data_IF_489837920582
#
_entry.id   IF_489837920582
#
_cell.length_a   1.000
_cell.length_b   1.000
_cell.length_c   1.000
_cell.angle_alpha   90.00
_cell.angle_beta   90.00
_cell.angle_gamma   90.00
#
_symmetry.space_group_name_H-M   'P 1'
#
loop_
_entity.id
_entity.type
_entity.pdbx_description
1 polymer ?
#
# COMPACT_ATOMS: atom_id res chain seq x y z
N UNK A 1 7.25 7.89 -5.62
CA UNK A 1 7.67 7.72 -4.04
C UNK A 1 9.18 6.85 -4.51
N UNK A 2 10.26 7.57 -3.43
CA UNK A 2 11.64 6.91 -3.57
C UNK A 2 11.51 5.82 -3.14
N UNK A 3 11.67 4.29 -3.25
CA UNK A 3 11.97 3.37 -2.05
C UNK A 3 14.05 3.14 -1.89
N UNK A 4 13.80 3.44 -0.49
CA UNK A 4 14.92 2.89 -0.14
C UNK A 4 15.11 1.57 0.60
N UNK A 5 15.91 0.58 0.16
CA UNK A 5 15.81 -0.76 0.97
C UNK A 5 17.57 -0.61 1.77
N UNK A 6 17.31 -0.93 2.95
CA UNK A 6 18.60 -1.60 3.64
C UNK A 6 18.40 -2.09 4.22
N UNK A 7 19.58 -3.09 4.76
CA UNK A 7 19.55 -4.28 5.87
C UNK A 7 20.51 -4.01 7.15
N UNK A 8 19.90 -4.22 7.87
CA UNK A 8 20.19 -4.03 9.07
C UNK A 8 21.38 -4.59 9.53
N UNK A 9 22.23 -3.83 10.15
CA UNK A 9 23.79 -4.66 10.68
C UNK A 9 23.32 -4.63 12.18
N UNK A 10 24.31 -5.17 12.77
CA UNK A 10 24.54 -5.87 14.28
C UNK A 10 24.15 -4.64 15.25
N UNK A 11 24.29 -3.40 15.13
CA UNK A 11 24.33 -2.21 15.43
C UNK A 11 22.81 -1.70 15.88
N UNK A 12 21.91 -2.38 15.12
CA UNK A 12 20.46 -2.33 14.95
C UNK A 12 20.05 -0.55 14.91
N UNK A 13 21.27 0.39 14.11
CA UNK A 13 20.37 1.59 14.12
C UNK A 13 20.93 1.61 12.31
N UNK A 14 19.69 2.37 12.54
CA UNK A 14 19.34 2.82 11.30
C UNK A 14 19.64 4.34 10.51
N UNK A 15 20.38 4.98 9.80
CA UNK A 15 20.96 6.17 9.14
C UNK A 15 20.59 6.89 7.75
N UNK A 16 19.47 7.12 7.94
CA UNK A 16 19.07 8.17 6.44
C UNK A 16 20.14 9.42 5.88
N UNK A 17 21.24 9.30 5.68
CA UNK A 17 22.00 10.23 4.80
C UNK A 17 21.77 10.93 3.94
N UNK A 18 22.23 12.21 3.29
CA UNK A 18 22.03 12.72 2.14
C UNK A 18 21.02 12.42 1.49
N UNK A 19 19.80 12.23 1.90
CA UNK A 19 18.07 12.53 1.18
C UNK A 19 17.84 14.07 0.56
N UNK A 20 17.83 13.74 -1.20
CA UNK A 20 17.37 15.05 -1.58
C UNK A 20 16.34 15.86 -1.27
N UNK A 21 16.06 16.52 -0.27
CA UNK A 21 15.32 17.18 0.30
C UNK A 21 15.16 18.28 1.17
N UNK A 22 14.49 19.47 1.23
CA UNK A 22 14.83 20.95 1.06
C UNK A 22 14.18 21.00 3.15
N UNK A 23 15.23 21.53 3.33
CA UNK A 23 14.98 21.85 5.14
C UNK A 23 13.17 22.74 5.17
N UNK A 24 12.14 22.12 6.04
CA UNK A 24 11.22 22.58 6.20
C UNK A 24 10.20 21.31 5.60
N UNK A 25 10.27 20.51 4.97
CA UNK A 25 9.67 19.42 4.48
C UNK A 25 9.41 18.81 5.29
N UNK A 26 8.21 17.86 5.54
CA UNK A 26 7.42 17.09 6.22
C UNK A 26 7.69 15.75 5.46
N UNK A 27 8.57 15.08 5.92
CA UNK A 27 8.46 13.53 5.59
C UNK A 27 8.05 12.47 6.71
N UNK A 28 7.56 11.08 5.77
CA UNK A 28 6.99 10.09 6.13
C UNK A 28 8.18 9.31 5.64
N UNK A 29 8.37 8.57 7.40
CA UNK A 29 9.21 7.51 6.32
C UNK A 29 8.50 6.18 7.19
N UNK A 30 8.44 5.11 6.09
CA UNK A 30 8.03 3.88 6.18
C UNK A 30 8.50 2.96 6.22
N UNK A 31 8.89 2.27 7.58
CA UNK A 31 9.72 0.82 7.82
C UNK A 31 9.34 -0.61 8.21
N UNK A 32 9.50 -1.38 6.99
CA UNK A 32 8.73 -2.42 6.72
C UNK A 32 9.61 -3.77 6.43
N UNK A 33 9.89 -5.03 7.62
CA UNK A 33 10.62 -5.53 6.99
C UNK A 33 10.36 -6.14 5.65
N UNK A 34 11.36 -6.98 4.52
CA UNK A 34 10.70 -7.66 3.83
C UNK A 34 9.41 -8.71 4.09
N UNK A 35 10.09 -10.00 4.80
CA UNK A 35 9.21 -10.55 5.03
C UNK A 35 7.85 -10.40 5.71
N UNK A 36 7.89 -9.53 6.23
CA UNK A 36 6.17 -8.63 7.34
C UNK A 36 5.17 -8.13 6.02
N UNK A 37 6.04 -7.67 4.47
CA UNK A 37 5.64 -6.97 3.72
C UNK A 37 4.83 -8.34 2.84
N UNK A 38 6.50 -9.59 2.62
CA UNK A 38 5.62 -10.67 1.58
C UNK A 38 4.24 -10.87 2.24
N UNK A 39 4.42 -11.56 4.01
CA UNK A 39 3.20 -11.89 4.76
C UNK A 39 2.32 -11.06 4.28
N UNK A 40 2.33 -9.16 4.47
CA UNK A 40 0.55 -9.09 4.14
C UNK A 40 0.78 -9.20 2.76
N UNK A 41 1.50 -9.10 1.71
CA UNK A 41 1.02 -9.33 0.42
C UNK A 41 0.42 -10.40 0.15
N UNK A 42 0.45 -11.41 0.55
CA UNK A 42 -0.14 -12.53 1.05
C UNK A 42 -1.32 -12.94 1.62
N UNK A 43 -1.61 -12.36 2.55
CA UNK A 43 -2.85 -12.34 3.35
C UNK A 43 -3.83 -11.11 2.49
N UNK A 44 -3.46 -10.68 2.08
CA UNK A 44 -4.14 -9.76 0.74
C UNK A 44 -4.72 -10.19 -0.29
N UNK A 45 -3.73 -10.90 -0.66
CA UNK A 45 -3.93 -11.93 -1.97
C UNK A 45 -4.98 -12.92 -1.84
N UNK A 46 -4.87 -13.65 -0.63
CA UNK A 46 -6.00 -14.94 -0.28
C UNK A 46 -6.92 -14.05 0.47
N UNK A 47 -7.66 -12.74 0.93
CA UNK A 47 -8.65 -11.82 1.00
C UNK A 47 -9.41 -11.68 0.49
N UNK A 48 -8.50 -11.64 -1.28
CA UNK A 48 -8.60 -10.99 -2.28
C UNK A 48 -9.89 -11.90 -3.10
N UNK A 49 -9.05 -13.32 -2.73
CA UNK A 49 -9.65 -14.73 -3.70
C UNK A 49 -11.10 -15.02 -2.60
N UNK A 50 -10.99 -14.96 -1.07
CA UNK A 50 -12.11 -14.96 -0.97
C UNK A 50 -13.16 -14.74 -1.00
N UNK A 51 -13.14 -12.94 -0.73
CA UNK A 51 -14.16 -12.23 -1.61
C UNK A 51 -14.62 -12.22 -2.90
N UNK A 52 -13.93 -12.83 -3.72
CA UNK A 52 -14.08 -13.27 -5.10
C UNK A 52 -15.23 -14.70 -5.42
N UNK A 53 -15.02 -15.53 -4.10
CA UNK A 53 -15.24 -16.94 -4.51
C UNK A 53 -16.54 -16.45 -3.83
N UNK A 54 -16.97 -15.04 -3.17
CA UNK A 54 -18.32 -14.84 -2.72
C UNK A 54 -19.69 -15.17 -4.07
N UNK A 55 -20.61 -15.67 -4.09
CA UNK A 55 -21.87 -15.85 -4.80
C UNK A 55 -21.97 -14.39 -5.32
N UNK A 56 -22.35 -13.91 -4.41
CA UNK A 56 -22.75 -11.96 -4.55
C UNK A 56 -21.59 -11.28 -5.53
N UNK A 57 -20.25 -12.58 -5.59
CA UNK A 57 -18.74 -11.43 -6.09
C UNK A 57 -19.11 -11.41 -7.36
N UNK A 58 -20.00 -12.97 -7.69
CA UNK A 58 -19.98 -13.41 -9.65
C UNK A 58 -20.90 -12.34 -10.48
N UNK A 59 -22.03 -11.82 -9.53
CA UNK A 59 -22.72 -11.09 -10.24
C UNK A 59 -22.15 -9.40 -10.40
N UNK A 60 -20.89 -9.21 -10.19
CA UNK A 60 -20.65 -7.91 -10.26
C UNK A 60 -19.70 -7.74 -11.24
N UNK A 61 -19.99 -6.40 -12.42
CA UNK A 61 -19.11 -6.55 -13.53
C UNK A 61 -18.06 -5.69 -13.34
N UNK A 62 -16.99 -5.12 -13.76
CA UNK A 62 -15.79 -3.88 -14.00
C UNK A 62 -16.83 -2.85 -14.11
N UNK A 63 -17.74 -2.99 -14.85
CA UNK A 63 -18.19 -1.23 -15.49
C UNK A 63 -19.12 -1.08 -13.67
N UNK A 64 -19.53 -2.26 -12.68
CA UNK A 64 -20.58 -1.59 -12.01
C UNK A 64 -19.50 -1.10 -10.81
N UNK A 65 -18.34 -1.76 -10.63
CA UNK A 65 -17.55 -1.00 -9.56
C UNK A 65 -16.68 -0.28 -10.01
N UNK A 66 -16.19 -0.14 -11.65
CA UNK A 66 -15.77 1.13 -11.98
C UNK A 66 -16.96 2.76 -11.72
N UNK A 67 -17.96 2.71 -11.67
CA UNK A 67 -19.05 3.34 -11.64
C UNK A 67 -19.24 3.66 -10.24
N UNK A 68 -18.90 3.23 -9.30
CA UNK A 68 -19.02 3.20 -7.91
C UNK A 68 -17.69 4.16 -7.47
N UNK A 69 -16.45 3.57 -7.80
CA UNK A 69 -15.55 4.20 -7.37
C UNK A 69 -14.99 5.50 -7.62
N UNK A 70 -15.76 5.75 -9.24
CA UNK A 70 -15.77 7.12 -9.37
C UNK A 70 -16.85 8.19 -9.11
N UNK A 71 -18.43 7.29 -8.52
CA UNK A 71 -19.13 8.35 -7.82
C UNK A 71 -18.04 8.61 -6.67
N UNK A 72 -18.03 7.80 -5.72
CA UNK A 72 -16.85 8.32 -4.39
C UNK A 72 -16.13 9.19 -4.57
N UNK A 73 -14.97 9.08 -5.58
CA UNK A 73 -13.88 10.10 -5.73
C UNK A 73 -14.64 11.27 -6.61
N UNK A 74 -15.32 11.60 -6.99
CA UNK A 74 -16.36 12.66 -7.04
C UNK A 74 -17.27 13.19 -5.47
N UNK A 75 -17.61 12.66 -5.48
CA UNK A 75 -18.08 13.06 -3.56
C UNK A 75 -17.17 13.47 -2.74
N UNK A 76 -15.99 13.37 -2.47
CA UNK A 76 -15.18 13.42 -1.81
C UNK A 76 -14.06 14.54 -2.50
N UNK A 77 -14.06 15.30 -3.95
CA UNK A 77 -13.54 16.12 -4.45
C UNK A 77 -14.14 17.74 -4.28
N UNK A 78 -15.42 17.47 -3.53
CA UNK A 78 -15.93 19.07 -3.09
C UNK A 78 -15.60 18.94 -1.69
#
# INVERSE_FOLDING_TARGET
MIKHQVTMDNSRNLLLSNLPYRIGQKLTVIVMAEEELQRRQQKWKNFFKQLQALPVAQGLTDDDIAREINAYRNENHH
#
